data_IF_740599322550
#
_entry.id   IF_740599322550
#
_cell.length_a   1.000
_cell.length_b   1.000
_cell.length_c   1.000
_cell.angle_alpha   90.00
_cell.angle_beta   90.00
_cell.angle_gamma   90.00
#
_symmetry.space_group_name_H-M   'P 1'
#
loop_
_entity.id
_entity.type
_entity.pdbx_description
1 polymer ?
#
# COMPACT_ATOMS: atom_id res chain seq x y z
N UNK A 1 -24.71 75.59 -47.94
CA UNK A 1 -25.11 76.96 -48.05
C UNK A 1 -25.61 77.13 -46.54
N UNK A 2 -24.72 78.19 -45.92
CA UNK A 2 -22.99 79.16 -46.10
C UNK A 2 -23.62 79.35 -44.42
N UNK A 3 -21.82 80.19 -43.96
CA UNK A 3 -20.49 79.92 -44.27
C UNK A 3 -19.63 80.42 -43.03
N UNK A 4 -18.99 79.67 -43.57
CA UNK A 4 -17.34 80.47 -42.98
C UNK A 4 -17.50 81.73 -42.02
N UNK A 5 -16.66 81.37 -41.07
CA UNK A 5 -15.96 82.19 -40.12
C UNK A 5 -14.46 81.08 -39.98
N UNK A 6 -13.58 82.11 -41.49
CA UNK A 6 -11.83 81.37 -40.88
C UNK A 6 -10.97 82.83 -40.85
N UNK A 7 -10.47 83.26 -40.44
CA UNK A 7 -9.00 83.80 -40.46
C UNK A 7 -9.18 85.37 -39.04
N UNK A 8 -7.81 84.91 -39.10
CA UNK A 8 -6.96 86.04 -37.65
C UNK A 8 -6.62 84.81 -36.49
N UNK A 9 -5.32 84.88 -36.20
CA UNK A 9 -4.41 85.80 -36.96
C UNK A 9 -2.76 85.48 -36.27
N UNK A 10 -1.63 85.53 -36.49
CA UNK A 10 -0.60 86.33 -36.10
C UNK A 10 0.47 84.49 -35.10
N UNK A 11 0.92 84.40 -35.47
CA UNK A 11 2.44 84.43 -35.20
C UNK A 11 2.61 85.48 -34.07
N UNK A 12 3.27 84.55 -32.97
CA UNK A 12 4.95 85.02 -32.94
C UNK A 12 5.15 84.16 -31.20
N UNK A 13 5.97 83.66 -31.86
CA UNK A 13 7.28 83.96 -30.98
C UNK A 13 7.42 83.43 -29.07
N UNK A 14 7.96 82.60 -29.38
CA UNK A 14 8.94 82.30 -28.26
C UNK A 14 8.77 82.76 -27.25
N UNK A 15 8.18 81.66 -26.04
CA UNK A 15 9.04 81.18 -24.43
C UNK A 15 8.30 80.52 -24.10
N UNK A 16 9.04 79.60 -23.08
CA UNK A 16 8.58 78.67 -22.15
C UNK A 16 8.64 77.22 -22.27
N UNK A 17 9.92 76.51 -23.00
CA UNK A 17 10.07 75.35 -22.63
C UNK A 17 10.86 75.11 -20.77
N UNK A 18 10.32 75.36 -20.10
CA UNK A 18 10.91 75.19 -19.02
C UNK A 18 10.16 74.95 -17.98
N UNK A 19 9.45 73.67 -18.30
CA UNK A 19 8.47 73.07 -17.53
C UNK A 19 9.55 72.91 -15.70
N UNK A 20 9.09 73.86 -15.19
CA UNK A 20 9.80 74.03 -13.49
C UNK A 20 8.65 72.76 -12.56
N UNK A 21 9.02 71.60 -12.99
CA UNK A 21 8.61 70.79 -11.81
C UNK A 21 8.54 71.13 -10.67
N UNK A 22 7.41 71.51 -9.95
CA UNK A 22 7.13 72.23 -8.51
C UNK A 22 8.44 71.10 -7.86
N UNK A 23 9.25 71.81 -7.03
CA UNK A 23 10.44 70.97 -6.36
C UNK A 23 9.93 69.95 -5.29
N UNK A 24 8.41 70.63 -4.86
CA UNK A 24 7.93 70.26 -3.66
C UNK A 24 7.52 68.51 -4.28
N UNK A 25 6.31 68.74 -4.87
CA UNK A 25 6.36 67.29 -5.89
C UNK A 25 7.53 66.74 -6.43
N UNK A 26 8.52 67.27 -7.14
CA UNK A 26 9.59 66.00 -7.25
C UNK A 26 10.61 65.58 -6.44
N UNK A 27 9.87 65.90 -4.93
CA UNK A 27 10.45 65.33 -4.17
C UNK A 27 9.79 64.23 -3.77
N UNK A 28 8.41 64.59 -3.48
CA UNK A 28 7.22 64.13 -3.00
C UNK A 28 7.22 62.38 -3.95
N UNK A 29 7.45 62.63 -5.30
CA UNK A 29 7.69 61.57 -6.18
C UNK A 29 8.68 60.66 -5.42
N UNK A 30 9.73 61.18 -5.29
CA UNK A 30 11.05 60.14 -5.03
C UNK A 30 11.38 59.47 -3.76
N UNK A 31 10.37 60.36 -2.91
CA UNK A 31 10.19 59.64 -1.33
C UNK A 31 8.86 58.56 -1.81
N UNK A 32 7.85 58.48 -2.97
CA UNK A 32 7.20 57.50 -2.94
C UNK A 32 7.47 56.60 -3.55
N UNK A 33 8.66 56.62 -4.74
CA UNK A 33 9.16 55.35 -5.42
C UNK A 33 9.85 55.00 -4.51
N UNK A 34 10.95 55.82 -3.47
CA UNK A 34 11.60 55.04 -2.27
C UNK A 34 11.10 53.92 -1.53
N UNK A 35 10.05 54.53 -1.40
CA UNK A 35 8.96 53.66 -0.37
C UNK A 35 8.41 52.22 -1.40
N UNK A 36 8.20 52.75 -2.39
CA UNK A 36 7.45 51.57 -3.20
C UNK A 36 8.51 50.74 -4.04
N UNK A 37 9.44 51.22 -3.90
CA UNK A 37 11.03 50.35 -3.92
C UNK A 37 11.41 49.47 -2.80
N UNK A 38 11.27 50.00 -1.42
CA UNK A 38 10.94 49.16 -0.17
C UNK A 38 10.43 48.65 0.04
N UNK A 39 9.16 48.58 -0.44
CA UNK A 39 8.35 47.90 -0.46
C UNK A 39 8.18 46.59 -1.28
N UNK A 40 8.26 46.55 -2.55
CA UNK A 40 8.69 46.07 -3.17
C UNK A 40 10.25 44.67 -2.80
N UNK A 41 11.26 45.65 -2.62
CA UNK A 41 12.36 44.59 -1.84
C UNK A 41 11.78 43.91 -0.94
N UNK A 42 10.84 44.18 0.21
CA UNK A 42 10.46 43.72 1.60
C UNK A 42 9.09 42.59 0.83
N UNK A 43 8.53 42.60 0.00
CA UNK A 43 8.05 41.98 -0.57
C UNK A 43 8.79 40.88 -1.61
N UNK A 44 10.01 41.25 -2.03
CA UNK A 44 10.52 40.17 -2.64
C UNK A 44 11.46 39.07 -1.80
N UNK A 45 11.56 39.85 -0.32
CA UNK A 45 12.79 39.20 0.78
C UNK A 45 11.66 38.45 1.26
N UNK A 46 10.56 38.65 1.67
CA UNK A 46 9.04 37.57 1.95
C UNK A 46 8.68 36.83 1.19
N UNK A 47 8.78 36.52 -0.14
CA UNK A 47 8.95 35.56 -1.02
C UNK A 47 9.58 34.75 -1.05
N UNK A 48 11.05 35.26 -1.00
CA UNK A 48 12.27 34.47 -1.02
C UNK A 48 12.62 33.47 0.36
N UNK A 49 12.07 33.74 1.37
CA UNK A 49 11.66 32.92 2.48
C UNK A 49 10.92 31.68 2.51
N UNK A 50 10.01 31.38 1.14
CA UNK A 50 9.57 30.60 0.57
C UNK A 50 11.29 29.68 0.13
N UNK A 51 11.65 29.23 1.02
CA UNK A 51 12.65 27.92 0.78
C UNK A 51 11.72 26.87 1.36
N UNK A 52 11.94 26.17 0.13
CA UNK A 52 11.44 24.66 0.74
C UNK A 52 12.04 23.96 2.39
N UNK A 53 10.94 23.82 2.94
CA UNK A 53 11.86 23.63 4.18
C UNK A 53 11.41 21.72 3.87
N UNK A 54 12.40 21.48 3.19
CA UNK A 54 12.69 20.21 3.12
C UNK A 54 12.70 19.40 4.77
N UNK A 55 11.32 18.59 4.78
CA UNK A 55 11.12 18.10 6.29
C UNK A 55 11.84 17.03 6.85
N UNK A 56 13.27 17.49 7.20
CA UNK A 56 13.96 16.71 7.81
C UNK A 56 13.52 16.68 9.53
N UNK A 57 13.52 15.17 9.67
CA UNK A 57 13.63 15.49 11.46
C UNK A 57 15.09 15.09 11.83
N UNK A 58 15.16 16.15 13.06
CA UNK A 58 16.28 15.96 13.68
C UNK A 58 16.37 14.93 14.54
N UNK A 59 17.59 13.96 15.04
CA UNK A 59 18.09 13.40 15.50
C UNK A 59 19.55 13.18 16.03
N UNK A 60 19.77 13.79 17.36
CA UNK A 60 21.08 14.33 17.61
C UNK A 60 21.63 15.35 17.04
N UNK A 61 22.85 14.95 16.35
CA UNK A 61 23.18 16.25 15.53
C UNK A 61 23.16 15.38 13.91
N UNK A 62 22.06 14.43 13.95
CA UNK A 62 21.85 14.07 12.06
C UNK A 62 20.35 14.16 12.35
N UNK A 63 20.15 13.87 11.21
CA UNK A 63 18.58 14.08 10.68
C UNK A 63 18.11 13.13 9.50
N UNK A 64 16.55 12.94 9.13
CA UNK A 64 16.54 11.83 8.52
C UNK A 64 14.77 12.62 7.61
N UNK A 65 14.94 12.22 6.22
CA UNK A 65 13.72 13.04 5.44
C UNK A 65 12.83 12.48 5.84
N UNK A 66 11.11 12.88 5.68
CA UNK A 66 9.97 12.14 5.51
C UNK A 66 9.79 11.94 3.92
N UNK A 67 10.38 13.21 3.13
CA UNK A 67 9.74 13.29 1.76
C UNK A 67 10.96 12.05 1.03
N UNK A 68 10.38 11.41 0.33
CA UNK A 68 11.38 10.70 -0.94
C UNK A 68 11.96 11.50 -1.65
N UNK A 69 13.32 11.35 -1.52
CA UNK A 69 14.15 12.30 -3.12
C UNK A 69 13.48 11.51 -4.17
N UNK A 70 13.48 12.88 -5.16
CA UNK A 70 12.93 12.65 -6.69
C UNK A 70 13.74 11.35 -7.21
N UNK A 71 14.89 10.90 -6.89
CA UNK A 71 16.08 10.16 -7.81
C UNK A 71 15.25 9.04 -7.23
N UNK A 72 15.03 8.91 -5.88
CA UNK A 72 14.86 7.13 -5.23
C UNK A 72 13.23 6.44 -6.02
N UNK A 73 13.26 5.09 -6.09
CA UNK A 73 11.82 4.63 -6.48
C UNK A 73 10.85 4.58 -5.20
N UNK A 74 9.57 4.23 -5.69
CA UNK A 74 8.89 4.29 -4.43
C UNK A 74 8.82 3.16 -4.02
N UNK A 75 8.17 2.81 -2.91
CA UNK A 75 7.76 1.45 -2.33
C UNK A 75 6.94 0.71 -3.34
N UNK A 76 6.32 -0.29 -2.81
CA UNK A 76 5.26 -0.68 -3.92
C UNK A 76 3.46 0.15 -3.42
N UNK A 77 2.96 0.33 -4.12
CA UNK A 77 2.09 1.01 -3.65
C UNK A 77 0.65 0.58 -2.97
N UNK A 78 0.64 -0.86 -2.77
CA UNK A 78 -0.27 -1.71 -2.48
C UNK A 78 0.27 -2.21 -1.36
N UNK A 79 -0.29 -2.48 -0.01
CA UNK A 79 -0.30 -2.90 1.28
C UNK A 79 -1.73 -4.06 1.49
N UNK A 80 -1.38 -5.31 1.41
CA UNK A 80 -2.03 -6.22 1.55
C UNK A 80 -2.41 -6.56 3.12
N UNK A 81 -3.14 -5.69 3.76
CA UNK A 81 -3.23 -5.96 5.23
C UNK A 81 -4.76 -5.15 5.03
N UNK A 82 -5.46 -5.75 6.64
CA UNK A 82 -7.06 -5.07 6.92
C UNK A 82 -6.42 -4.06 7.60
N UNK A 83 -7.55 -3.48 8.03
CA UNK A 83 -7.31 -1.98 8.74
C UNK A 83 -7.34 -2.06 10.17
N UNK A 84 -7.37 -3.44 11.41
CA UNK A 84 -7.06 -4.25 11.90
C UNK A 84 -5.67 -3.52 12.42
N UNK A 85 -4.71 -4.20 11.43
CA UNK A 85 -3.22 -3.83 11.61
C UNK A 85 -2.75 -2.44 11.91
N UNK A 86 -2.30 -1.96 12.81
CA UNK A 86 -1.44 -0.43 12.79
C UNK A 86 -0.23 -0.53 12.85
N UNK A 87 0.19 1.13 12.82
CA UNK A 87 1.77 1.21 12.55
C UNK A 87 2.57 0.40 11.38
N UNK A 88 4.27 0.39 11.88
CA UNK A 88 4.75 0.52 10.41
C UNK A 88 4.46 -1.31 9.85
N UNK A 89 4.11 -1.36 9.08
CA UNK A 89 4.02 -3.10 8.18
C UNK A 89 5.19 -3.58 8.60
N UNK A 90 4.84 -5.37 9.09
CA UNK A 90 6.49 -6.16 9.49
C UNK A 90 6.59 -6.11 7.91
N UNK A 91 8.05 -6.60 7.83
CA UNK A 91 8.64 -7.01 6.76
C UNK A 91 9.52 -8.08 7.05
N UNK A 92 10.44 -8.38 6.00
CA UNK A 92 11.72 -9.80 6.31
C UNK A 92 10.99 -10.82 6.76
N UNK A 93 9.66 -11.32 6.83
CA UNK A 93 9.17 -12.53 7.40
C UNK A 93 9.06 -13.57 6.29
N UNK A 94 9.17 -14.64 6.93
CA UNK A 94 8.99 -15.90 6.04
C UNK A 94 7.31 -15.89 5.52
N UNK A 95 6.07 -14.74 5.89
CA UNK A 95 5.26 -14.62 5.10
C UNK A 95 4.98 -13.40 4.40
N UNK A 96 6.27 -12.51 3.91
CA UNK A 96 6.08 -11.46 3.41
C UNK A 96 5.41 -11.36 2.13
N UNK A 97 5.34 -12.64 1.42
CA UNK A 97 4.28 -12.03 0.09
C UNK A 97 3.08 -12.55 0.06
N UNK A 98 2.43 -12.29 1.12
CA UNK A 98 0.93 -12.45 1.65
C UNK A 98 0.45 -10.42 1.69
N UNK A 99 1.78 -9.81 1.86
CA UNK A 99 1.61 -8.40 2.26
C UNK A 99 1.71 -7.82 0.92
N UNK A 100 2.82 -7.68 0.08
CA UNK A 100 3.41 -7.31 -1.49
C UNK A 100 2.93 -7.80 -2.29
N UNK A 101 1.61 -8.87 -1.93
CA UNK A 101 1.33 -9.82 -3.72
C UNK A 101 -0.27 -9.98 -3.49
N UNK A 102 -1.07 -9.39 -4.19
CA UNK A 102 -2.17 -9.77 -4.46
C UNK A 102 -3.34 -10.74 -3.34
N UNK A 103 -2.40 -12.06 -3.56
CA UNK A 103 -2.61 -13.08 -2.57
C UNK A 103 -1.13 -13.57 -1.60
N UNK A 104 -0.91 -14.75 -2.07
CA UNK A 104 0.51 -14.69 -1.54
C UNK A 104 1.56 -16.07 -2.73
N UNK A 105 2.79 -15.92 -2.50
CA UNK A 105 3.80 -17.14 -3.43
C UNK A 105 3.20 -18.26 -2.16
N UNK A 106 4.22 -19.53 -2.36
CA UNK A 106 4.18 -20.38 -1.94
C UNK A 106 5.00 -20.18 -0.24
N UNK A 107 3.99 -19.98 0.82
CA UNK A 107 4.56 -20.03 2.24
C UNK A 107 4.81 -21.68 2.98
N UNK A 108 5.85 -21.41 3.68
CA UNK A 108 6.23 -22.42 4.27
C UNK A 108 6.47 -22.74 6.10
N UNK A 109 4.87 -22.47 6.63
CA UNK A 109 4.96 -22.90 7.94
C UNK A 109 4.91 -23.81 8.43
N UNK A 110 6.15 -24.76 8.60
CA UNK A 110 6.77 -25.76 8.31
C UNK A 110 5.52 -26.55 10.01
N UNK A 111 5.15 -27.87 10.20
CA UNK A 111 5.70 -28.41 8.95
C UNK A 111 4.58 -28.47 7.25
N UNK A 112 4.14 -27.11 7.66
CA UNK A 112 3.05 -27.56 6.30
C UNK A 112 3.25 -26.36 5.12
N UNK A 113 3.36 -26.47 4.35
CA UNK A 113 3.25 -25.54 2.90
C UNK A 113 1.90 -24.73 2.18
N UNK A 114 1.76 -23.59 2.38
CA UNK A 114 0.98 -23.53 2.13
C UNK A 114 0.44 -22.38 0.97
N UNK A 115 -0.29 -22.11 0.00
CA UNK A 115 -0.86 -20.96 -0.84
C UNK A 115 -2.01 -20.27 -1.01
N UNK A 116 -1.91 -18.89 -0.58
CA UNK A 116 -3.29 -18.17 -0.64
C UNK A 116 -3.33 -17.75 -1.87
N UNK A 117 -4.68 -18.08 -2.93
CA UNK A 117 -4.87 -17.70 -4.17
C UNK A 117 -6.43 -17.13 -4.01
N UNK A 118 -7.04 -16.73 -5.38
CA UNK A 118 -7.84 -16.71 -5.73
C UNK A 118 -9.02 -17.12 -4.93
N UNK A 119 -8.92 -18.33 -5.37
CA UNK A 119 -10.16 -20.11 -4.42
C UNK A 119 -10.45 -19.56 -3.11
N UNK A 120 -9.22 -19.72 -2.41
CA UNK A 120 -9.38 -19.85 -1.32
C UNK A 120 -7.38 -20.17 -0.40
N UNK A 121 -7.57 -21.18 0.46
CA UNK A 121 -6.30 -21.45 0.78
C UNK A 121 -6.02 -23.05 0.58
N UNK A 122 -4.91 -23.04 0.09
CA UNK A 122 -4.24 -24.09 -0.26
C UNK A 122 -3.53 -24.66 0.52
N UNK A 123 -3.55 -26.26 0.76
CA UNK A 123 -2.50 -26.98 1.75
C UNK A 123 -1.71 -28.16 1.73
N UNK A 124 -0.37 -28.53 1.56
CA UNK A 124 -0.09 -29.24 1.58
C UNK A 124 1.07 -29.86 2.86
N UNK A 125 1.37 -31.10 2.97
CA UNK A 125 2.17 -31.72 3.55
C UNK A 125 3.70 -32.10 2.96
N UNK A 126 4.21 -31.38 2.36
CA UNK A 126 5.33 -31.49 1.45
C UNK A 126 6.38 -33.06 1.40
N UNK A 127 5.87 -33.06 3.03
CA UNK A 127 6.66 -34.78 3.72
C UNK A 127 7.85 -34.99 2.65
N UNK A 128 7.48 -36.46 2.49
CA UNK A 128 9.16 -37.21 1.62
C UNK A 128 9.14 -36.43 0.52
N UNK A 129 8.87 -35.46 -0.26
CA UNK A 129 8.72 -34.66 -1.44
C UNK A 129 10.13 -34.06 -0.64
N UNK A 130 11.20 -33.61 0.38
CA UNK A 130 11.73 -32.74 0.58
C UNK A 130 12.83 -33.87 0.56
N UNK A 131 13.83 -33.52 -0.24
CA UNK A 131 15.18 -33.92 -0.26
C UNK A 131 16.60 -33.95 0.06
N UNK A 132 16.77 -34.24 1.16
CA UNK A 132 18.59 -33.76 1.17
C UNK A 132 19.34 -34.60 1.17
N UNK A 133 20.15 -34.39 -0.06
CA UNK A 133 21.03 -35.13 -0.61
C UNK A 133 22.48 -33.89 -0.91
N UNK A 134 23.95 -34.65 -1.36
CA UNK A 134 24.50 -33.58 -1.70
C UNK A 134 25.23 -32.72 -1.04
N UNK A 135 24.27 -32.21 0.11
CA UNK A 135 24.75 -31.17 0.80
C UNK A 135 23.97 -29.88 0.78
N UNK A 136 22.82 -30.16 0.34
CA UNK A 136 21.62 -29.27 -0.04
C UNK A 136 19.88 -30.37 0.43
N UNK A 137 18.59 -29.01 1.08
CA UNK A 137 17.96 -29.68 0.55
C UNK A 137 17.37 -28.96 -0.55
N UNK A 138 16.56 -30.02 -0.92
CA UNK A 138 15.23 -29.21 -2.21
C UNK A 138 13.92 -29.88 -1.95
N UNK A 139 12.89 -28.76 -1.75
CA UNK A 139 12.06 -29.66 -1.98
C UNK A 139 11.20 -28.53 -3.16
N UNK A 140 9.84 -28.78 -3.49
CA UNK A 140 9.34 -28.16 -4.73
C UNK A 140 8.10 -27.26 -3.72
N UNK A 141 7.54 -26.05 -4.37
CA UNK A 141 6.58 -25.30 -4.27
C UNK A 141 5.58 -26.14 -4.25
N UNK A 142 3.86 -25.78 -3.28
CA UNK A 142 2.68 -26.41 -3.49
C UNK A 142 2.23 -25.91 -5.00
N UNK A 143 1.37 -26.10 -5.51
CA UNK A 143 0.28 -25.95 -6.77
C UNK A 143 -0.73 -25.49 -6.02
N UNK A 144 -1.44 -24.54 -6.41
CA UNK A 144 -2.51 -24.04 -6.10
C UNK A 144 -4.18 -24.24 -5.88
N UNK A 145 -3.58 -25.92 -5.60
CA UNK A 145 -4.76 -26.98 -5.08
C UNK A 145 -3.91 -27.47 -3.80
N UNK A 146 -2.60 -27.64 -4.05
CA UNK A 146 -2.27 -28.35 -2.59
C UNK A 146 -2.45 -29.67 -2.53
N UNK A 147 -2.83 -30.63 -1.92
CA UNK A 147 -3.34 -31.86 -1.53
C UNK A 147 -4.95 -31.54 -1.24
N UNK A 148 -5.46 -30.14 -0.57
CA UNK A 148 -6.80 -29.82 -0.78
C UNK A 148 -6.71 -28.47 -0.64
N UNK A 149 -7.96 -27.67 -0.88
CA UNK A 149 -8.03 -26.22 -0.96
C UNK A 149 -8.89 -26.47 0.70
N UNK A 150 -8.96 -25.37 1.70
CA UNK A 150 -10.14 -24.49 2.06
C UNK A 150 -10.72 -23.87 1.41
N UNK A 151 -11.89 -23.56 1.16
CA UNK A 151 -12.79 -23.08 0.39
C UNK A 151 -13.91 -22.00 1.07
N UNK A 152 -14.59 -21.41 0.14
CA UNK A 152 -15.99 -20.62 0.81
C UNK A 152 -17.29 -21.02 -0.26
N UNK A 153 -18.08 -21.56 0.91
CA UNK A 153 -19.34 -21.87 -0.44
C UNK A 153 -20.23 -21.07 -1.29
N UNK A 154 -20.08 -20.09 -0.29
CA UNK A 154 -20.29 -19.24 -1.80
C UNK A 154 -19.75 -18.21 -2.26
N UNK A 155 -18.07 -18.26 -2.02
CA UNK A 155 -17.30 -17.35 -3.38
C UNK A 155 -16.68 -18.31 -3.75
N UNK A 156 -16.64 -18.01 -5.19
CA UNK A 156 -15.82 -18.88 -5.66
C UNK A 156 -14.06 -18.52 -6.35
N UNK A 157 -14.17 -17.04 -6.18
CA UNK A 157 -12.99 -16.04 -6.56
C UNK A 157 -12.63 -14.87 -5.37
N UNK A 158 -12.14 -14.85 -5.00
CA UNK A 158 -11.60 -14.02 -3.84
C UNK A 158 -10.70 -12.31 -4.56
N UNK A 159 -11.16 -11.37 -4.27
CA UNK A 159 -10.26 -9.88 -5.21
C UNK A 159 -8.79 -10.11 -4.66
N UNK A 160 -8.83 -10.51 -3.64
CA UNK A 160 -7.51 -10.22 -2.74
C UNK A 160 -7.57 -11.15 -1.12
N UNK A 161 -6.09 -11.18 -0.76
CA UNK A 161 -6.18 -11.74 0.68
C UNK A 161 -4.84 -11.15 1.25
N UNK A 162 -5.22 -10.80 2.62
CA UNK A 162 -4.75 -9.60 3.69
C UNK A 162 -4.41 -10.04 4.64
N UNK A 163 -3.21 -9.26 5.42
CA UNK A 163 -3.26 -9.66 6.39
C UNK A 163 -3.74 -8.91 7.73
N UNK A 164 -4.72 -9.90 8.28
CA UNK A 164 -5.64 -9.69 9.36
C UNK A 164 -5.03 -9.21 10.76
N UNK A 165 -4.18 -10.24 11.33
CA UNK A 165 -3.61 -10.48 12.27
C UNK A 165 -1.90 -11.07 12.29
N UNK A 166 -1.20 -10.71 13.21
CA UNK A 166 0.12 -11.71 13.64
C UNK A 166 0.83 -11.37 14.69
N UNK A 167 1.62 -12.22 15.22
CA UNK A 167 2.53 -12.46 16.20
C UNK A 167 3.67 -12.68 15.23
N UNK A 168 4.93 -13.36 16.43
CA UNK A 168 6.53 -13.55 15.93
C UNK A 168 6.45 -14.41 15.67
N UNK A 169 5.50 -15.63 15.19
CA UNK A 169 4.83 -16.84 14.58
C UNK A 169 3.97 -17.31 14.09
N UNK A 170 2.72 -16.42 14.07
CA UNK A 170 1.38 -16.64 13.27
C UNK A 170 0.87 -15.54 12.79
N UNK A 171 0.03 -15.79 11.98
CA UNK A 171 -0.56 -14.87 10.97
C UNK A 171 -1.93 -15.54 10.97
N UNK A 172 -2.70 -14.41 10.96
CA UNK A 172 -4.08 -14.55 10.42
C UNK A 172 -3.95 -14.35 8.64
N UNK A 173 -4.49 -15.09 7.30
CA UNK A 173 -4.99 -14.68 6.41
C UNK A 173 -6.52 -14.17 6.31
N UNK A 174 -6.83 -13.24 5.96
CA UNK A 174 -8.45 -12.79 5.56
C UNK A 174 -8.34 -12.69 3.92
N UNK A 175 -9.42 -13.98 3.49
CA UNK A 175 -9.95 -13.83 2.05
C UNK A 175 -11.38 -13.16 2.41
N UNK A 176 -11.49 -11.92 1.42
CA UNK A 176 -13.23 -11.48 1.93
C UNK A 176 -13.52 -10.93 0.42
N UNK A 177 -14.94 -11.24 0.25
CA UNK A 177 -15.60 -10.88 -0.43
C UNK A 177 -17.16 -10.48 -0.10
N UNK A 178 -17.45 -9.16 0.20
CA UNK A 178 -18.73 -8.49 0.55
C UNK A 178 -18.40 -9.14 2.30
N UNK A 179 -19.59 -9.66 2.63
CA UNK A 179 -20.01 -10.09 4.12
C UNK A 179 -19.10 -11.51 3.89
N UNK A 180 -18.92 -12.01 2.97
CA UNK A 180 -18.11 -13.47 2.99
C UNK A 180 -16.85 -13.35 3.41
N UNK A 181 -17.01 -14.13 4.35
CA UNK A 181 -15.00 -14.42 4.56
C UNK A 181 -14.73 -16.41 4.73
N UNK A 182 -13.18 -15.68 4.79
CA UNK A 182 -12.41 -17.15 5.17
C UNK A 182 -11.06 -16.57 5.63
N UNK A 183 -11.15 -17.03 7.42
CA UNK A 183 -9.88 -16.51 7.83
C UNK A 183 -9.12 -17.48 8.06
N UNK A 184 -7.64 -18.05 7.92
CA UNK A 184 -7.49 -18.61 8.08
C UNK A 184 -6.38 -18.31 9.05
N UNK A 185 -5.50 -18.90 10.50
CA UNK A 185 -4.46 -18.69 11.44
C UNK A 185 -3.85 -20.03 10.87
N UNK A 186 -2.70 -19.53 11.17
CA UNK A 186 -0.90 -20.22 10.64
C UNK A 186 -0.35 -19.75 10.97
N UNK A 187 0.90 -20.77 11.85
CA UNK A 187 2.24 -20.28 12.06
C UNK A 187 3.80 -21.19 11.37
N UNK A 188 4.62 -20.42 12.12
CA UNK A 188 5.66 -21.50 11.87
C UNK A 188 5.87 -22.46 13.19
N UNK A 189 6.15 -24.34 13.27
CA UNK A 189 6.30 -24.99 14.08
C UNK A 189 5.07 -25.36 14.42
N UNK A 190 3.55 -25.18 13.32
CA UNK A 190 2.41 -25.78 14.12
C UNK A 190 1.74 -26.49 13.32
N UNK A 191 1.10 -27.76 13.60
CA UNK A 191 0.86 -28.81 12.63
C UNK A 191 -0.55 -28.26 12.76
N UNK A 192 -1.32 -27.16 12.94
CA UNK A 192 -2.68 -27.02 13.09
C UNK A 192 -2.70 -25.63 11.68
N UNK A 193 -3.89 -25.76 11.53
CA UNK A 193 -4.46 -24.46 10.46
C UNK A 193 -5.52 -24.16 10.94
N UNK A 194 -6.41 -23.27 11.74
CA UNK A 194 -7.35 -22.51 12.06
C UNK A 194 -8.19 -21.87 11.11
N UNK A 195 -9.62 -21.88 10.85
CA UNK A 195 -10.34 -21.96 10.20
C UNK A 195 -11.71 -20.83 10.40
N UNK A 196 -11.85 -19.73 10.32
CA UNK A 196 -12.88 -19.11 11.06
C UNK A 196 -13.86 -18.49 9.45
N UNK A 197 -15.05 -18.99 9.23
CA UNK A 197 -16.08 -18.78 8.00
C UNK A 197 -17.27 -17.68 8.39
N UNK A 198 -17.20 -17.29 7.97
CA UNK A 198 -18.80 -16.87 7.95
C UNK A 198 -18.91 -15.95 7.07
N UNK A 199 -20.43 -16.07 6.58
CA UNK A 199 -21.25 -15.71 5.28
C UNK A 199 -21.49 -16.84 4.25
N UNK A 200 -20.91 -17.87 5.04
CA UNK A 200 -21.60 -19.35 3.76
C UNK A 200 -20.65 -20.52 4.86
N UNK A 201 -20.62 -21.59 4.28
CA UNK A 201 -19.71 -22.82 5.20
C UNK A 201 -18.48 -22.89 4.60
N UNK A 202 -17.51 -23.81 5.22
CA UNK A 202 -16.33 -24.35 4.71
C UNK A 202 -16.78 -25.10 3.68
N UNK A 203 -16.00 -25.45 2.83
CA UNK A 203 -15.78 -26.43 1.67
C UNK A 203 -14.03 -26.82 1.69
N UNK A 204 -14.32 -28.71 1.64
CA UNK A 204 -12.74 -28.86 1.95
C UNK A 204 -13.02 -29.34 0.23
N UNK A 205 -11.63 -29.35 -0.78
CA UNK A 205 -11.87 -29.45 -2.12
C UNK A 205 -10.38 -30.24 -2.24
N UNK A 206 -10.62 -31.79 -2.10
CA UNK A 206 -9.00 -31.84 -1.98
C UNK A 206 -9.31 -32.37 -3.79
N UNK A 207 -7.59 -32.81 -4.14
CA UNK A 207 -6.65 -33.07 -5.32
C UNK A 207 -6.79 -34.26 -5.47
N UNK A 208 -7.19 -35.03 -4.93
CA UNK A 208 -7.39 -36.65 -5.02
C UNK A 208 -8.54 -37.11 -4.23
N UNK A 209 -9.52 -38.20 -4.50
CA UNK A 209 -9.87 -38.65 -3.98
C UNK A 209 -9.49 -39.01 -2.60
N UNK A 210 -10.00 -38.74 -1.28
CA UNK A 210 -9.24 -38.88 -0.01
C UNK A 210 -9.47 -40.11 0.19
N UNK A 211 -9.06 -40.80 1.19
CA UNK A 211 -9.33 -42.13 2.10
C UNK A 211 -9.90 -41.19 3.26
N UNK A 212 -11.13 -41.46 3.54
CA UNK A 212 -11.67 -41.19 5.04
C UNK A 212 -11.79 -42.61 5.96
N UNK A 213 -10.52 -42.55 6.85
CA UNK A 213 -10.32 -44.14 7.32
C UNK A 213 -10.78 -44.02 9.23
N UNK A 214 -11.36 -42.57 9.45
CA UNK A 214 -12.38 -42.75 10.84
C UNK A 214 -13.30 -41.17 10.42
N UNK A 215 -14.24 -41.34 11.12
CA UNK A 215 -15.46 -40.42 10.69
C UNK A 215 -16.52 -40.92 9.83
N UNK A 216 -17.67 -40.33 9.97
CA UNK A 216 -18.72 -40.99 8.96
C UNK A 216 -19.68 -39.17 8.87
N UNK A 217 -20.58 -39.69 7.39
CA UNK A 217 -21.43 -39.00 7.58
C UNK A 217 -22.28 -38.00 8.89
N UNK A 218 -21.99 -36.86 9.16
CA UNK A 218 -22.75 -36.09 10.11
C UNK A 218 -21.81 -35.78 11.75
N UNK A 219 -20.31 -36.81 11.44
CA UNK A 219 -19.64 -36.58 12.28
C UNK A 219 -18.79 -35.46 12.01
N UNK A 220 -18.18 -34.28 13.44
CA UNK A 220 -18.10 -33.43 13.46
C UNK A 220 -16.21 -33.60 13.28
N UNK A 221 -15.44 -35.19 13.20
CA UNK A 221 -14.31 -35.11 13.51
C UNK A 221 -14.01 -36.10 12.11
N UNK A 222 -13.03 -35.48 11.00
CA UNK A 222 -12.45 -36.91 10.19
C UNK A 222 -11.34 -36.66 10.15
N UNK A 223 -10.51 -38.43 9.91
CA UNK A 223 -9.66 -38.78 9.79
C UNK A 223 -9.31 -39.10 8.10
N UNK A 224 -8.75 -38.34 7.54
CA UNK A 224 -8.75 -38.19 6.22
C UNK A 224 -6.94 -38.46 4.94
N UNK A 225 -6.87 -39.50 4.62
CA UNK A 225 -5.46 -39.54 3.90
C UNK A 225 -5.82 -39.06 2.32
N UNK A 226 -5.03 -38.09 2.01
CA UNK A 226 -4.73 -38.12 0.67
C UNK A 226 -2.96 -37.78 0.02
N UNK A 227 -3.23 -38.37 -1.12
CA UNK A 227 -1.81 -38.26 -1.78
C UNK A 227 -0.83 -39.37 -0.54
N UNK A 228 -1.06 -39.86 0.39
CA UNK A 228 -0.29 -40.68 1.18
C UNK A 228 -0.23 -39.34 2.10
N UNK A 229 -0.48 -38.42 2.36
CA UNK A 229 -0.74 -37.76 3.63
C UNK A 229 -1.31 -37.46 4.31
N UNK A 230 -1.36 -37.88 6.36
CA UNK A 230 -2.72 -37.88 6.69
C UNK A 230 -2.91 -36.56 7.17
N UNK A 231 -4.40 -36.40 7.38
CA UNK A 231 -4.88 -35.26 8.17
C UNK A 231 -6.35 -35.33 9.06
N UNK A 232 -6.19 -34.44 10.26
CA UNK A 232 -7.94 -34.28 10.99
C UNK A 232 -8.11 -33.16 10.38
N UNK A 233 -9.19 -33.58 10.48
CA UNK A 233 -10.62 -32.38 10.46
C UNK A 233 -11.31 -32.13 11.34
N UNK A 234 -11.23 -30.97 11.82
CA UNK A 234 -11.83 -30.60 13.29
C UNK A 234 -12.85 -29.76 13.03
N UNK A 235 -14.63 -30.29 13.11
CA UNK A 235 -15.33 -29.04 13.16
C UNK A 235 -16.26 -28.74 14.15
N UNK A 236 -16.63 -27.93 14.29
CA UNK A 236 -17.48 -27.67 15.31
C UNK A 236 -19.05 -26.83 15.48
#
# INVERSE_FOLDING_TARGET
MQNLLTELDLRENILSRQSFENPTLLIMKKSALKLFLTWIVLSLTFLLERTAKAGGVKVGNGSYSLDRPADCHPLPGTIFSTSSIKGATPTNQWWSSLVWEKHSQNLFPHPLAINCNQRGLALAYPGSGIVGAGGHIMGGGIGETGDFLVLHSNVTEFPDTRLADYSDWFITAEFRKEESFLRSTFGHGSPYVFNRIGGGNPVLKFAHKPIVWSGEEGDSIFGITVRGNHYGVFGA
#
